data_IF_184318745086
#
_entry.id   IF_184318745086
#
_cell.length_a   1.000
_cell.length_b   1.000
_cell.length_c   1.000
_cell.angle_alpha   90.00
_cell.angle_beta   90.00
_cell.angle_gamma   90.00
#
_symmetry.space_group_name_H-M   'P 1'
#
loop_
_entity.id
_entity.type
_entity.pdbx_description
1 polymer ?
#
# COMPACT_ATOMS: atom_id res chain seq x y z
N UNK A 1 4.90 -6.22 16.73
CA UNK A 1 5.84 -4.61 16.28
C UNK A 1 7.08 -4.22 16.93
N UNK A 2 7.77 -4.89 17.67
CA UNK A 2 9.58 -5.21 18.69
C UNK A 2 10.02 -5.06 17.28
N UNK A 3 9.63 -6.44 16.61
CA UNK A 3 10.60 -6.71 15.34
C UNK A 3 11.05 -5.82 14.49
N UNK A 4 9.82 -5.03 14.05
CA UNK A 4 10.00 -3.86 12.93
C UNK A 4 10.28 -3.02 13.27
N UNK A 5 10.03 -2.33 14.56
CA UNK A 5 10.73 -1.13 15.38
C UNK A 5 12.27 -1.38 14.72
N UNK A 6 12.59 -2.54 15.25
CA UNK A 6 14.16 -2.73 15.57
C UNK A 6 14.96 -2.87 13.98
N UNK A 7 13.70 -3.65 12.74
CA UNK A 7 14.29 -3.89 11.61
C UNK A 7 14.65 -1.71 11.15
N UNK A 8 13.67 -1.10 11.09
CA UNK A 8 13.15 0.34 11.00
C UNK A 8 14.47 1.08 11.49
N UNK A 9 15.07 0.67 12.64
CA UNK A 9 16.30 1.69 13.00
C UNK A 9 17.28 1.20 12.11
N UNK A 10 17.22 0.05 12.06
CA UNK A 10 18.79 -0.29 11.22
C UNK A 10 18.57 0.02 10.01
N UNK A 11 17.32 0.16 9.01
CA UNK A 11 17.01 0.83 7.80
C UNK A 11 17.28 2.46 7.91
N UNK A 12 17.15 3.17 8.75
CA UNK A 12 17.02 4.66 9.24
C UNK A 12 16.03 5.56 8.28
N UNK A 13 15.59 6.47 9.19
CA UNK A 13 14.26 7.65 8.43
C UNK A 13 15.18 7.67 7.10
N UNK A 14 15.97 7.80 6.14
CA UNK A 14 16.67 8.21 4.95
C UNK A 14 15.80 7.22 4.12
N UNK A 15 16.38 5.94 4.22
CA UNK A 15 15.76 4.85 3.61
C UNK A 15 14.55 4.59 3.82
N UNK A 16 13.90 4.71 4.42
CA UNK A 16 12.26 4.26 5.10
C UNK A 16 11.45 5.28 4.48
N UNK A 17 11.83 6.79 4.48
CA UNK A 17 10.77 7.39 3.72
C UNK A 17 11.20 7.48 2.15
N UNK A 18 12.44 7.14 1.59
CA UNK A 18 12.97 7.01 0.25
C UNK A 18 11.58 5.61 -0.39
N UNK A 19 11.49 4.82 0.20
CA UNK A 19 11.09 3.74 0.06
C UNK A 19 9.05 4.62 0.18
N UNK A 20 8.73 4.96 1.29
CA UNK A 20 7.57 5.49 1.12
C UNK A 20 7.36 6.12 -0.43
N UNK A 21 8.18 6.77 -0.45
CA UNK A 21 8.08 7.72 -2.05
C UNK A 21 8.24 6.57 -3.16
N UNK A 22 8.70 5.42 -3.39
CA UNK A 22 9.27 4.40 -4.03
C UNK A 22 7.50 3.88 -4.37
N UNK A 23 7.20 3.49 -3.03
CA UNK A 23 5.39 3.13 -2.85
C UNK A 23 4.38 4.06 -3.39
N UNK A 24 4.94 5.32 -3.92
CA UNK A 24 4.10 6.20 -4.10
C UNK A 24 3.11 6.93 -2.98
N UNK A 25 3.86 6.94 -1.94
CA UNK A 25 3.01 7.66 -0.69
C UNK A 25 3.48 9.16 -0.64
N UNK A 26 2.12 9.79 -0.36
CA UNK A 26 2.71 11.61 -0.49
C UNK A 26 2.58 12.03 -1.82
N UNK A 27 2.11 11.20 -2.75
CA UNK A 27 2.38 11.49 -4.26
C UNK A 27 0.38 11.72 -4.64
N UNK A 28 0.09 12.06 -6.30
CA UNK A 28 -1.15 12.04 -6.70
C UNK A 28 -0.58 10.68 -7.54
N UNK A 29 -1.49 9.81 -7.65
CA UNK A 29 -1.52 8.29 -8.69
C UNK A 29 -1.78 8.42 -9.67
N UNK A 30 -2.37 9.57 -9.78
CA UNK A 30 -2.66 9.96 -11.05
C UNK A 30 -3.88 9.45 -11.72
N UNK A 31 -5.21 8.28 -11.04
CA UNK A 31 -5.77 8.01 -11.78
C UNK A 31 -7.16 8.87 -12.12
N UNK A 32 -7.59 8.33 -13.51
CA UNK A 32 -8.24 8.78 -14.07
C UNK A 32 -9.76 9.98 -13.82
N UNK A 33 -9.84 9.59 -12.12
CA UNK A 33 -10.97 10.30 -11.39
C UNK A 33 -10.58 11.40 -10.91
N UNK A 34 -11.68 12.31 -10.81
CA UNK A 34 -11.75 13.64 -10.12
C UNK A 34 -11.11 13.53 -8.46
N UNK A 35 -11.17 14.56 -7.99
CA UNK A 35 -10.78 14.89 -6.33
C UNK A 35 -9.74 13.65 -5.76
N UNK A 36 -8.98 13.13 -5.99
CA UNK A 36 -7.35 12.87 -5.93
C UNK A 36 -7.03 13.50 -4.73
N UNK A 37 -6.99 13.00 -3.02
CA UNK A 37 -6.72 14.18 -2.36
C UNK A 37 -4.80 14.02 -2.01
N UNK A 38 -4.54 15.35 -1.72
CA UNK A 38 -3.25 15.89 -1.79
C UNK A 38 -2.63 14.94 0.01
N UNK A 39 -1.57 14.51 -0.42
CA UNK A 39 -1.47 13.41 1.05
C UNK A 39 0.64 14.23 1.07
N UNK A 40 0.93 14.42 0.80
CA UNK A 40 2.27 14.95 0.81
C UNK A 40 2.81 15.28 1.98
N UNK A 41 1.83 16.72 3.07
CA UNK A 41 1.66 16.63 4.25
C UNK A 41 1.80 15.92 5.26
N UNK A 42 1.00 14.77 4.77
CA UNK A 42 1.12 13.42 6.14
C UNK A 42 1.72 12.78 5.96
N UNK A 43 3.14 12.50 5.75
CA UNK A 43 4.22 11.95 5.34
C UNK A 43 5.00 12.92 6.41
N UNK A 44 6.33 12.38 6.83
CA UNK A 44 7.91 12.79 7.57
C UNK A 44 8.64 12.86 6.34
N UNK A 45 9.39 13.69 6.17
CA UNK A 45 11.01 13.68 5.92
C UNK A 45 11.63 13.11 6.59
N UNK A 46 13.04 12.47 5.76
CA UNK A 46 14.13 12.12 6.67
C UNK A 46 14.73 12.86 7.67
N UNK A 47 14.30 14.30 7.59
CA UNK A 47 15.17 15.42 8.50
C UNK A 47 13.81 15.76 9.04
N UNK A 48 12.81 14.89 9.17
CA UNK A 48 11.64 15.83 9.96
C UNK A 48 11.18 14.18 10.91
N UNK A 49 11.73 13.11 11.18
CA UNK A 49 11.32 12.20 10.98
C UNK A 49 12.07 11.72 12.84
N UNK A 50 11.80 11.54 13.79
CA UNK A 50 12.52 11.34 15.30
C UNK A 50 12.31 9.99 15.47
N UNK A 51 12.84 8.97 15.95
CA UNK A 51 13.32 7.80 16.27
C UNK A 51 11.86 7.26 16.48
N UNK A 52 11.10 7.73 17.46
CA UNK A 52 9.52 7.30 17.70
C UNK A 52 8.64 7.60 16.61
N UNK A 53 8.54 8.52 15.28
CA UNK A 53 8.34 8.41 14.40
C UNK A 53 8.55 7.42 13.43
N UNK A 54 9.65 7.00 13.22
CA UNK A 54 10.28 5.87 12.34
C UNK A 54 9.25 4.85 12.99
N UNK A 55 9.82 4.11 14.43
CA UNK A 55 9.41 3.10 14.92
C UNK A 55 7.86 2.94 14.79
N UNK A 56 7.25 4.51 14.93
CA UNK A 56 5.50 3.79 15.05
C UNK A 56 5.51 3.51 13.30
N UNK A 57 5.81 4.32 12.54
CA UNK A 57 5.68 4.30 11.04
C UNK A 57 6.10 2.94 10.35
N UNK A 58 6.69 2.15 11.30
CA UNK A 58 7.32 0.89 11.05
C UNK A 58 6.15 -0.20 10.96
N UNK A 59 5.39 -0.08 11.56
CA UNK A 59 3.81 -1.13 11.79
C UNK A 59 2.81 -0.43 11.62
N UNK A 60 2.85 0.69 10.97
CA UNK A 60 1.86 1.23 10.28
C UNK A 60 1.05 2.06 10.30
N UNK A 61 1.44 2.95 11.60
CA UNK A 61 1.00 4.13 13.08
C UNK A 61 1.90 5.37 12.78
N UNK A 62 0.97 6.51 12.47
CA UNK A 62 1.52 7.83 12.17
C UNK A 62 1.89 8.82 11.33
N UNK A 63 1.16 8.38 10.33
CA UNK A 63 0.91 8.43 8.58
C UNK A 63 -0.44 8.16 8.24
N UNK A 64 -0.95 8.97 7.24
CA UNK A 64 -1.98 8.77 6.30
C UNK A 64 -1.59 8.43 4.90
N UNK A 65 -2.52 8.12 4.60
CA UNK A 65 -2.78 7.19 2.74
C UNK A 65 -3.70 7.00 1.99
N UNK A 66 -4.24 7.72 1.08
CA UNK A 66 -5.08 7.32 0.08
C UNK A 66 -5.47 5.91 0.27
N UNK A 67 -6.50 5.49 0.28
CA UNK A 67 -6.59 3.71 -0.28
C UNK A 67 -6.59 3.61 -1.89
N UNK A 68 -5.80 4.92 -2.33
CA UNK A 68 -5.74 4.32 -3.86
C UNK A 68 -4.34 4.47 -3.68
N UNK A 69 -3.81 5.13 -3.25
CA UNK A 69 -2.01 5.04 -2.97
C UNK A 69 -1.76 3.30 -1.88
N UNK A 70 -2.66 2.93 -1.80
CA UNK A 70 -2.37 1.91 -0.39
C UNK A 70 -2.55 0.55 -1.39
N UNK A 71 -3.79 1.06 -2.17
CA UNK A 71 -3.53 -0.29 -3.58
C UNK A 71 -2.82 -0.40 -4.24
N UNK A 72 -2.39 0.97 -4.83
CA UNK A 72 -1.30 0.85 -6.29
C UNK A 72 0.20 -0.13 -5.05
N UNK A 73 0.64 0.31 -4.41
CA UNK A 73 1.60 0.09 -3.29
C UNK A 73 1.57 -1.39 -3.58
N UNK A 74 0.41 -2.01 -2.89
CA UNK A 74 -0.06 -3.38 -2.30
C UNK A 74 -0.17 -4.08 -3.84
N UNK A 75 -0.40 -3.66 -4.70
CA UNK A 75 -0.55 -4.24 -6.17
C UNK A 75 0.81 -4.38 -6.66
N UNK A 76 1.51 -3.50 -6.34
CA UNK A 76 3.14 -3.14 -6.81
C UNK A 76 4.16 -4.88 -6.24
N UNK A 77 3.10 -5.04 -4.94
CA UNK A 77 4.28 -5.60 -4.08
C UNK A 77 4.14 -7.20 -4.67
N UNK A 78 2.78 -7.88 -5.02
CA UNK A 78 2.42 -8.73 -5.23
C UNK A 78 2.42 -9.20 -6.96
N UNK A 79 2.96 -8.16 -7.83
CA UNK A 79 3.27 -8.74 -8.92
C UNK A 79 4.20 -8.64 -9.66
N UNK A 80 5.31 -8.73 -9.29
CA UNK A 80 6.41 -8.95 -9.60
C UNK A 80 7.59 -7.60 -9.51
N UNK A 81 6.63 -6.39 -8.68
CA UNK A 81 7.26 -5.14 -8.21
C UNK A 81 6.75 -4.34 -9.40
N UNK A 82 5.88 -4.54 -10.53
CA UNK A 82 5.79 -3.51 -10.88
C UNK A 82 4.43 -2.30 -10.79
N UNK A 83 4.89 -0.86 -10.48
CA UNK A 83 4.08 0.00 -10.19
C UNK A 83 3.39 1.25 -11.77
N UNK A 84 1.82 0.38 -11.62
CA UNK A 84 1.31 0.70 -12.08
C UNK A 84 0.56 1.98 -12.38
N UNK A 85 0.04 3.05 -13.33
CA UNK A 85 -0.76 3.81 -12.51
C UNK A 85 -2.05 3.45 -12.67
N UNK A 86 -2.83 3.89 -11.29
CA UNK A 86 -4.13 3.44 -11.84
C UNK A 86 -5.29 4.14 -12.24
N UNK A 87 -6.22 2.86 -13.47
CA UNK A 87 -6.84 3.81 -14.03
C UNK A 87 -8.53 2.90 -13.95
N UNK A 88 -9.64 3.40 -14.03
CA UNK A 88 -11.01 3.26 -13.90
C UNK A 88 -11.51 3.09 -15.47
N UNK A 89 -11.31 4.11 -16.13
CA UNK A 89 -11.79 3.74 -17.94
C UNK A 89 -10.50 3.04 -18.70
N UNK A 90 -11.26 1.77 -19.15
CA UNK A 90 -10.82 0.95 -20.18
C UNK A 90 -10.62 1.62 -21.71
N UNK A 91 -11.62 2.00 -21.86
CA UNK A 91 -11.66 1.87 -23.19
C UNK A 91 -12.60 3.13 -23.52
N UNK A 92 -12.89 3.94 -24.38
CA UNK A 92 -14.10 4.95 -24.90
C UNK A 92 -14.80 4.72 -25.96
N UNK A 93 -16.14 4.38 -26.11
CA UNK A 93 -16.85 4.10 -27.42
C UNK A 93 -17.40 5.03 -28.03
N UNK A 94 -17.72 5.09 -29.35
CA UNK A 94 -18.44 5.95 -29.91
C UNK A 94 -20.03 5.18 -29.98
N UNK A 95 -21.11 6.09 -30.57
CA UNK A 95 -21.91 5.80 -30.57
C UNK A 95 -22.29 3.94 -30.95
N UNK A 96 -21.61 4.07 -32.22
CA UNK A 96 -21.89 2.92 -33.38
C UNK A 96 -20.92 1.52 -32.63
N UNK A 97 -20.71 1.90 -31.25
CA UNK A 97 -19.47 0.46 -30.60
C UNK A 97 -18.23 0.39 -31.09
N UNK A 98 -17.71 1.28 -32.01
CA UNK A 98 -16.12 1.40 -32.79
C UNK A 98 -15.79 1.97 -30.87
N UNK A 99 -14.21 1.29 -30.81
CA UNK A 99 -13.23 1.89 -29.85
C UNK A 99 -12.78 3.36 -30.45
N UNK A 100 -12.61 4.36 -29.91
CA UNK A 100 -12.29 5.83 -29.86
C UNK A 100 -10.78 5.58 -29.36
N UNK A 101 -10.90 5.27 -27.94
CA UNK A 101 -9.62 5.36 -27.10
C UNK A 101 -10.00 4.24 -26.22
N UNK A 102 -8.39 3.71 -26.32
CA UNK A 102 -8.24 2.43 -25.29
C UNK A 102 -6.76 3.09 -24.33
N UNK A 103 -7.42 2.91 -22.85
CA UNK A 103 -6.34 3.19 -21.87
C UNK A 103 -5.70 2.25 -21.36
N UNK A 104 -4.33 1.80 -22.40
CA UNK A 104 -3.25 0.87 -22.30
C UNK A 104 -2.69 1.23 -20.79
N UNK A 105 -2.71 0.11 -19.51
CA UNK A 105 -1.78 -0.09 -18.69
C UNK A 105 0.02 0.68 -18.85
N UNK A 106 -0.03 1.80 -17.93
CA UNK A 106 1.13 2.50 -17.78
C UNK A 106 2.30 1.83 -16.83
N UNK A 107 2.94 1.51 -17.16
CA UNK A 107 4.22 1.15 -16.10
C UNK A 107 5.18 2.76 -15.43
N UNK A 108 4.77 3.03 -14.26
CA UNK A 108 5.69 4.16 -14.42
C UNK A 108 7.30 4.00 -13.05
N UNK A 109 7.15 2.61 -12.40
CA UNK A 109 8.49 2.22 -11.59
C UNK A 109 8.12 0.97 -11.09
N UNK A 110 9.76 0.28 -11.06
CA UNK A 110 9.54 -0.31 -10.23
C UNK A 110 10.01 -0.50 -8.68
N UNK A 111 9.05 -1.33 -7.89
CA UNK A 111 9.18 -0.73 -6.29
C UNK A 111 10.04 -1.93 -5.50
N UNK A 112 10.11 -3.09 -6.15
CA UNK A 112 11.04 -3.98 -5.33
C UNK A 112 11.45 -5.20 -6.63
N UNK A 113 12.16 -5.70 -6.30
CA UNK A 113 12.45 -7.61 -7.20
C UNK A 113 11.69 -8.28 -7.21
N UNK A 114 11.79 -9.38 -8.21
CA UNK A 114 10.89 -10.56 -8.41
C UNK A 114 11.00 -11.20 -6.85
N UNK A 115 12.27 -11.46 -7.25
CA UNK A 115 12.61 -12.23 -5.79
C UNK A 115 11.93 -11.80 -4.51
N UNK A 116 11.67 -10.58 -3.95
CA UNK A 116 11.46 -9.86 -2.84
C UNK A 116 9.81 -9.97 -2.87
N UNK A 117 9.15 -9.76 -4.29
CA UNK A 117 7.80 -9.70 -4.58
C UNK A 117 6.76 -11.10 -3.81
N UNK A 118 7.99 -12.47 -4.47
CA UNK A 118 7.11 -13.62 -4.20
C UNK A 118 7.73 -14.27 -2.62
N UNK A 119 8.55 -13.66 -1.81
CA UNK A 119 8.95 -13.70 -0.43
C UNK A 119 7.98 -12.80 0.42
N UNK A 120 7.08 -12.01 -0.42
CA UNK A 120 6.22 -11.33 0.43
C UNK A 120 4.92 -11.71 -0.04
N UNK A 121 4.72 -12.36 -0.91
CA UNK A 121 3.43 -13.43 -1.00
C UNK A 121 3.23 -14.41 -0.56
N UNK A 122 4.37 -15.07 -0.43
CA UNK A 122 4.56 -16.32 0.65
C UNK A 122 4.36 -15.75 1.98
N UNK A 123 4.66 -14.51 2.32
CA UNK A 123 4.81 -13.92 4.24
C UNK A 123 2.85 -14.08 4.19
N UNK A 124 2.70 -13.24 3.05
CA UNK A 124 0.57 -12.72 2.98
C UNK A 124 -0.55 -14.23 3.03
N UNK A 125 0.31 -15.14 2.48
CA UNK A 125 -0.10 -16.55 2.30
C UNK A 125 -0.39 -17.07 3.72
N UNK A 126 0.53 -17.10 4.36
CA UNK A 126 1.02 -17.62 6.09
C UNK A 126 0.12 -16.61 6.78
N UNK A 127 -0.32 -15.41 6.82
CA UNK A 127 -1.05 -14.88 7.05
C UNK A 127 -2.48 -15.16 7.20
N UNK A 128 -3.15 -15.79 6.26
CA UNK A 128 -4.54 -16.46 5.68
C UNK A 128 -4.62 -17.74 6.52
N UNK A 129 -3.48 -18.64 6.15
CA UNK A 129 -3.56 -19.95 7.34
C UNK A 129 -3.19 -20.00 8.62
N UNK A 130 -2.01 -19.09 9.26
CA UNK A 130 -1.30 -19.61 10.52
C UNK A 130 -1.81 -18.14 11.71
N UNK A 131 -2.08 -16.87 10.98
CA UNK A 131 -2.13 -16.01 11.17
C UNK A 131 -3.46 -14.91 11.44
N UNK A 132 -3.32 -13.52 11.76
CA UNK A 132 -4.72 -13.16 11.68
C UNK A 132 -5.51 -12.85 10.87
N UNK A 133 -5.20 -13.29 9.54
CA UNK A 133 -6.30 -13.07 8.20
C UNK A 133 -6.88 -14.78 8.23
N UNK A 134 -6.58 -15.84 8.92
CA UNK A 134 -7.58 -17.17 9.16
C UNK A 134 -9.01 -16.85 8.96
N UNK A 135 -9.91 -15.90 9.57
CA UNK A 135 -11.53 -15.55 9.40
C UNK A 135 -11.99 -15.20 7.64
N UNK A 136 -10.71 -14.62 6.88
CA UNK A 136 -10.73 -14.01 6.07
C UNK A 136 -10.79 -15.05 4.88
N UNK A 137 -10.35 -16.28 5.12
CA UNK A 137 -9.79 -17.49 4.15
C UNK A 137 -10.71 -17.83 3.49
N UNK A 138 -11.33 -18.46 2.30
CA UNK A 138 -12.22 -19.00 1.47
C UNK A 138 -11.45 -20.02 0.57
N UNK A 139 -12.41 -21.28 1.43
CA UNK A 139 -12.05 -22.98 0.64
C UNK A 139 -12.06 -22.69 -0.95
N UNK A 140 -11.13 -22.94 -1.47
CA UNK A 140 -11.07 -23.02 -3.27
C UNK A 140 -10.37 -21.85 -3.91
N UNK A 141 -9.94 -21.05 -2.36
CA UNK A 141 -8.95 -19.80 -2.98
C UNK A 141 -7.92 -19.58 -2.94
N UNK A 142 -6.83 -19.42 -3.64
CA UNK A 142 -5.73 -19.15 -3.25
C UNK A 142 -5.21 -17.79 -2.77
N UNK A 143 -5.43 -16.99 -1.25
CA UNK A 143 -5.27 -15.90 -0.75
C UNK A 143 -4.27 -15.57 -0.11
N UNK A 144 -4.16 -14.48 -0.48
CA UNK A 144 -2.41 -13.91 0.90
C UNK A 144 -3.63 -12.35 1.16
N UNK A 145 -3.27 -11.89 2.36
CA UNK A 145 -3.61 -10.63 2.74
C UNK A 145 -3.05 -10.33 4.34
N UNK A 146 -3.14 -8.58 4.80
CA UNK A 146 -2.85 -8.23 5.71
C UNK A 146 -4.12 -7.49 6.13
N UNK A 147 -4.14 -7.77 7.80
CA UNK A 147 -5.21 -7.37 8.40
C UNK A 147 -4.62 -5.86 8.98
N UNK A 148 -5.23 -4.61 9.31
CA UNK A 148 -4.99 -3.47 9.70
C UNK A 148 -5.94 -2.84 10.90
N UNK A 149 -5.16 -2.40 12.17
CA UNK A 149 -6.02 -1.93 13.39
C UNK A 149 -5.13 -0.71 13.72
N UNK A 150 -6.02 0.92 13.38
CA UNK A 150 -5.22 2.01 13.48
C UNK A 150 -6.67 2.33 14.78
N UNK A 151 -6.01 3.30 15.70
CA UNK A 151 -6.53 3.81 16.38
C UNK A 151 -6.83 4.73 16.33
N UNK A 152 -8.23 5.30 15.87
CA UNK A 152 -8.43 6.58 15.93
C UNK A 152 -8.02 8.09 17.14
N UNK A 153 -8.11 8.86 16.35
CA UNK A 153 -8.11 10.37 17.31
C UNK A 153 -9.24 10.77 17.98
N UNK A 154 -9.73 11.32 19.29
CA UNK A 154 -8.39 10.69 20.56
C UNK A 154 -8.29 9.45 20.27
N UNK A 155 -6.94 8.94 20.86
CA UNK A 155 -6.46 8.17 21.67
C UNK A 155 -6.94 7.94 22.84
N UNK A 156 -7.51 6.53 23.04
CA UNK A 156 -8.08 6.12 24.26
C UNK A 156 -8.98 6.55 24.74
N UNK A 157 -10.05 6.13 23.21
CA UNK A 157 -11.40 5.96 23.13
C UNK A 157 -12.08 4.60 22.93
N UNK A 158 -11.28 3.91 22.55
CA UNK A 158 -11.41 2.76 22.41
C UNK A 158 -12.24 2.49 21.10
N UNK A 159 -12.13 3.68 19.60
CA UNK A 159 -12.42 3.22 18.42
C UNK A 159 -11.45 2.79 17.92
N UNK A 160 -11.30 2.17 16.91
CA UNK A 160 -10.77 1.98 15.91
C UNK A 160 -11.09 1.66 14.38
N UNK A 161 -9.92 1.65 13.22
CA UNK A 161 -10.37 1.83 11.93
C UNK A 161 -9.64 -0.06 11.53
N UNK A 162 -10.73 -1.03 11.67
CA UNK A 162 -10.49 -2.01 11.00
C UNK A 162 -10.10 -1.82 9.16
N UNK A 163 -9.37 -2.55 8.99
CA UNK A 163 -9.27 -2.77 7.73
C UNK A 163 -8.33 -4.35 6.84
N UNK A 164 -8.75 -4.59 5.56
CA UNK A 164 -7.99 -5.83 5.11
C UNK A 164 -7.61 -5.49 4.13
N UNK A 165 -6.63 -5.94 3.70
CA UNK A 165 -5.96 -5.72 2.07
C UNK A 165 -5.14 -6.94 1.76
N UNK A 166 -5.81 -7.99 0.55
CA UNK A 166 -5.62 -9.20 -0.06
C UNK A 166 -5.29 -8.97 -1.46
N UNK A 167 -5.08 -10.15 -2.11
CA UNK A 167 -5.54 -10.68 -3.66
C UNK A 167 -5.71 -12.38 -3.31
#
# INVERSE_FOLDING_TARGET
NVALMDMAAVIGPENFTKYQHIFGFGEYTGIDLPGEAETSGLLYTADTMGEIDLATNSFGQNFNVTMTQMVSAFSSLINGGYYYQPHVVKQIQGENGNVIETNDPTLLRKTVSKQTSDRVKEALRAVMTDGTGVPANVEGYDIGGKTGTAEKLPRGNGDYLLSFIGY
#
